data_IF_418580785459
#
_entry.id   IF_418580785459
#
_cell.length_a   1.000
_cell.length_b   1.000
_cell.length_c   1.000
_cell.angle_alpha   90.00
_cell.angle_beta   90.00
_cell.angle_gamma   90.00
#
_symmetry.space_group_name_H-M   'P 1'
#
loop_
_entity.id
_entity.type
_entity.pdbx_description
1 polymer ?
#
# COMPACT_ATOMS: atom_id res chain seq x y z
N UNK A 1 30.13 -34.32 29.67
CA UNK A 1 30.78 -33.87 28.51
C UNK A 1 29.03 -32.82 28.29
N UNK A 2 29.98 -31.52 28.36
CA UNK A 2 28.05 -30.90 28.07
C UNK A 2 28.05 -30.49 26.80
N UNK A 3 26.67 -30.64 26.19
CA UNK A 3 26.56 -30.70 24.85
C UNK A 3 27.20 -29.40 24.06
N UNK A 4 27.48 -29.29 22.83
CA UNK A 4 28.69 -28.14 22.24
C UNK A 4 27.27 -27.58 21.69
N UNK A 5 26.18 -27.71 21.44
CA UNK A 5 24.86 -26.60 21.06
C UNK A 5 24.70 -25.92 21.84
N UNK A 6 24.33 -26.35 23.05
CA UNK A 6 24.29 -25.84 24.68
C UNK A 6 25.40 -24.90 25.01
N UNK A 7 26.38 -25.15 24.72
CA UNK A 7 27.30 -24.15 25.38
C UNK A 7 27.34 -22.86 24.06
N UNK A 8 27.14 -23.46 22.65
CA UNK A 8 26.88 -22.16 21.39
C UNK A 8 25.85 -21.10 22.10
N UNK A 9 24.77 -21.76 22.48
CA UNK A 9 23.32 -21.16 22.56
C UNK A 9 23.87 -19.88 23.86
N UNK A 10 24.18 -20.62 24.84
CA UNK A 10 25.17 -20.05 25.79
C UNK A 10 25.78 -18.38 25.51
N UNK A 11 26.88 -18.91 24.95
CA UNK A 11 27.75 -17.55 24.31
C UNK A 11 27.21 -17.05 23.48
N UNK A 12 26.53 -17.32 22.97
CA UNK A 12 25.47 -16.14 21.95
C UNK A 12 24.73 -15.09 23.08
N UNK A 13 23.87 -15.74 23.86
CA UNK A 13 23.15 -14.96 24.82
C UNK A 13 24.45 -14.21 25.98
N UNK A 14 25.48 -14.67 25.98
CA UNK A 14 26.54 -13.72 26.97
C UNK A 14 27.13 -12.79 25.65
N UNK A 15 27.25 -12.75 24.77
CA UNK A 15 27.69 -11.85 24.11
C UNK A 15 26.45 -11.02 23.62
N UNK A 16 25.06 -11.39 23.12
CA UNK A 16 23.81 -10.68 22.97
C UNK A 16 23.78 -9.90 24.28
N UNK A 17 23.84 -10.26 25.87
CA UNK A 17 23.50 -9.37 27.21
C UNK A 17 24.75 -8.29 27.23
N UNK A 18 26.09 -8.95 26.80
CA UNK A 18 27.21 -7.77 26.68
C UNK A 18 26.56 -6.64 25.89
N UNK A 19 26.72 -7.04 24.60
CA UNK A 19 26.17 -5.69 23.73
C UNK A 19 24.66 -4.96 23.87
N UNK A 20 23.93 -4.90 24.94
CA UNK A 20 22.72 -4.53 25.13
C UNK A 20 23.12 -4.20 26.42
N UNK A 21 24.01 -4.56 27.52
CA UNK A 21 24.27 -3.68 28.60
C UNK A 21 25.30 -2.19 28.55
N UNK A 22 26.26 -2.85 27.09
CA UNK A 22 27.18 -1.52 26.45
C UNK A 22 26.62 -0.53 25.57
N UNK A 23 25.46 -1.12 25.35
CA UNK A 23 24.42 -0.28 23.84
C UNK A 23 25.22 -0.01 22.45
N UNK A 24 26.15 -1.06 22.70
CA UNK A 24 27.28 -1.30 21.37
C UNK A 24 28.36 -0.86 21.40
N UNK A 25 28.89 0.14 22.36
CA UNK A 25 29.77 0.93 23.14
C UNK A 25 31.12 0.26 23.40
N UNK A 26 32.04 0.20 22.60
CA UNK A 26 33.53 -0.27 22.69
C UNK A 26 33.93 -0.43 23.70
N UNK A 27 33.51 1.24 24.24
CA UNK A 27 34.10 1.97 25.29
C UNK A 27 33.93 1.63 26.62
N UNK A 28 32.75 0.92 26.27
CA UNK A 28 31.49 0.89 27.69
C UNK A 28 32.12 -0.63 28.58
N UNK A 29 33.18 -0.54 29.82
CA UNK A 29 33.50 -2.11 30.38
C UNK A 29 32.17 -2.54 31.11
N UNK A 30 31.60 -3.67 31.15
CA UNK A 30 30.78 -4.32 31.80
C UNK A 30 31.19 -5.23 33.16
N UNK A 31 30.90 -5.42 34.26
CA UNK A 31 31.36 -6.22 35.18
C UNK A 31 30.88 -7.87 34.70
N UNK A 32 31.98 -8.79 34.58
CA UNK A 32 31.63 -10.61 34.22
C UNK A 32 30.52 -10.60 35.14
N UNK A 33 31.06 -10.93 36.67
CA UNK A 33 30.12 -11.18 37.69
C UNK A 33 28.72 -10.53 37.56
N UNK A 34 28.41 -9.33 36.82
CA UNK A 34 27.28 -9.00 36.49
C UNK A 34 26.39 -9.89 35.87
N UNK A 35 27.20 -10.29 34.62
CA UNK A 35 26.28 -10.73 33.52
C UNK A 35 26.27 -12.42 33.46
N UNK A 36 27.24 -12.94 34.12
CA UNK A 36 27.02 -14.42 35.07
C UNK A 36 25.81 -14.25 36.35
N UNK A 37 25.37 -13.50 36.83
CA UNK A 37 24.46 -13.90 37.76
C UNK A 37 22.88 -13.35 36.72
N UNK A 38 22.66 -12.24 35.51
CA UNK A 38 22.13 -11.94 34.62
C UNK A 38 21.83 -13.58 33.99
N UNK A 39 22.53 -14.30 33.68
CA UNK A 39 22.38 -15.21 32.79
C UNK A 39 21.95 -16.64 33.84
N UNK A 40 22.51 -16.33 34.79
CA UNK A 40 22.29 -17.74 36.02
C UNK A 40 23.47 -18.93 35.70
N UNK A 41 24.83 -18.41 35.39
CA UNK A 41 25.97 -18.90 34.87
C UNK A 41 26.58 -19.35 35.83
N UNK A 42 27.94 -20.42 36.21
CA UNK A 42 28.26 -20.31 37.47
C UNK A 42 29.72 -20.12 37.13
N UNK A 43 30.55 -19.34 37.75
CA UNK A 43 32.05 -18.83 37.37
C UNK A 43 32.82 -19.88 36.67
N UNK A 44 32.67 -21.24 37.10
CA UNK A 44 33.71 -21.87 35.77
C UNK A 44 32.95 -21.82 34.03
N UNK A 45 31.43 -21.80 34.57
CA UNK A 45 31.16 -21.50 33.24
C UNK A 45 30.98 -20.59 32.19
N UNK A 46 31.15 -19.56 33.79
CA UNK A 46 31.53 -17.98 32.74
C UNK A 46 32.66 -17.57 32.29
N UNK A 47 33.59 -18.55 33.11
CA UNK A 47 35.09 -18.58 32.44
C UNK A 47 35.05 -18.93 31.26
N UNK A 48 35.19 -20.10 31.10
CA UNK A 48 35.04 -20.91 30.00
C UNK A 48 34.56 -20.33 28.42
N UNK A 49 33.31 -20.07 28.92
CA UNK A 49 32.10 -18.59 28.07
C UNK A 49 33.51 -17.50 27.13
N UNK A 50 33.60 -16.76 28.55
CA UNK A 50 34.59 -15.19 28.56
C UNK A 50 35.75 -15.45 27.69
N UNK A 51 36.54 -16.73 28.19
CA UNK A 51 38.39 -16.87 27.25
C UNK A 51 37.65 -17.16 25.80
N UNK A 52 36.69 -18.62 25.45
CA UNK A 52 36.42 -18.13 24.31
C UNK A 52 35.93 -17.47 22.96
N UNK A 53 35.27 -16.57 24.05
CA UNK A 53 35.03 -15.19 23.16
C UNK A 53 35.68 -14.02 22.95
N UNK A 54 36.75 -14.26 23.90
CA UNK A 54 38.24 -13.30 23.77
C UNK A 54 39.07 -13.82 23.09
N UNK A 55 39.22 -14.94 22.80
CA UNK A 55 40.21 -15.62 22.20
C UNK A 55 39.42 -15.42 20.54
N UNK A 56 38.33 -15.63 20.16
CA UNK A 56 37.68 -15.37 19.13
C UNK A 56 37.88 -13.75 18.42
N UNK A 57 38.52 -13.00 19.00
CA UNK A 57 38.26 -11.40 19.21
C UNK A 57 36.64 -10.45 19.18
N UNK A 58 35.66 -10.92 19.91
CA UNK A 58 34.94 -10.59 20.00
C UNK A 58 34.50 -9.87 21.25
N UNK A 59 35.47 -9.71 22.49
CA UNK A 59 35.41 -9.09 23.78
C UNK A 59 36.94 -8.89 23.83
N UNK A 60 36.80 -7.94 24.91
CA UNK A 60 38.17 -7.34 25.56
C UNK A 60 38.10 -7.78 27.04
N UNK A 61 39.42 -8.44 27.65
CA UNK A 61 39.68 -8.18 29.24
C UNK A 61 39.96 -6.46 29.49
N UNK A 62 39.36 -6.24 30.25
CA UNK A 62 39.48 -4.82 31.11
C UNK A 62 39.99 -5.59 32.09
N UNK A 63 40.38 -4.01 33.13
CA UNK A 63 40.97 -4.20 34.68
C UNK A 63 39.41 -4.77 35.52
N UNK A 64 40.11 -5.41 36.63
CA UNK A 64 39.45 -5.74 38.00
C UNK A 64 37.81 -6.58 37.42
N UNK A 65 38.21 -7.93 36.89
CA UNK A 65 36.99 -8.58 35.98
C UNK A 65 36.04 -8.15 35.09
N UNK A 66 36.23 -7.09 34.58
CA UNK A 66 35.35 -5.94 33.22
C UNK A 66 35.55 -6.45 32.12
N UNK A 67 34.88 -6.35 31.65
CA UNK A 67 34.57 -6.81 29.62
C UNK A 67 34.44 -5.80 28.74
N UNK A 68 35.08 -5.13 27.65
CA UNK A 68 34.20 -4.70 26.54
C UNK A 68 33.96 -5.34 25.73
N UNK A 69 33.02 -5.43 24.76
CA UNK A 69 32.52 -5.79 23.44
C UNK A 69 33.89 -4.67 22.45
N UNK A 70 34.17 -5.99 21.03
CA UNK A 70 35.16 -5.62 20.71
C UNK A 70 33.90 -4.98 19.19
N UNK A 71 34.43 -4.40 18.21
CA UNK A 71 33.98 -4.24 16.71
C UNK A 71 33.32 -5.07 16.17
N UNK A 72 34.08 -6.47 16.38
CA UNK A 72 33.82 -7.60 15.34
C UNK A 72 32.58 -8.69 16.40
N UNK A 73 32.49 -8.34 17.31
CA UNK A 73 31.29 -8.67 18.36
C UNK A 73 30.61 -7.97 18.49
N UNK A 74 30.31 -6.68 17.97
CA UNK A 74 29.24 -5.53 17.73
C UNK A 74 28.08 -6.46 16.32
N UNK A 75 29.38 -6.09 15.29
CA UNK A 75 28.76 -6.52 13.83
C UNK A 75 28.33 -8.55 13.66
N UNK A 76 28.99 -8.76 15.16
CA UNK A 76 28.28 -10.38 14.87
C UNK A 76 26.99 -10.75 15.64
N UNK A 77 26.98 -9.89 16.50
CA UNK A 77 25.41 -9.54 16.89
C UNK A 77 24.58 -8.75 15.89
N UNK A 78 24.71 -7.45 15.58
CA UNK A 78 24.34 -6.86 14.43
C UNK A 78 23.75 -7.97 13.43
N UNK A 79 24.62 -8.43 12.78
CA UNK A 79 24.31 -9.46 11.68
C UNK A 79 23.19 -10.57 11.81
N UNK A 80 23.45 -10.95 13.29
CA UNK A 80 22.05 -12.40 13.75
C UNK A 80 20.78 -11.72 13.75
N UNK A 81 21.06 -10.26 14.59
CA UNK A 81 19.52 -9.72 14.47
C UNK A 81 18.88 -9.20 13.29
N UNK A 82 19.96 -8.51 12.41
CA UNK A 82 19.62 -8.10 10.92
C UNK A 82 18.78 -9.40 10.21
N UNK A 83 19.15 -11.03 10.40
CA UNK A 83 18.59 -12.14 10.02
C UNK A 83 17.61 -12.17 10.68
N UNK A 84 17.56 -12.18 11.96
CA UNK A 84 15.93 -12.07 12.77
C UNK A 84 14.67 -11.34 12.48
N UNK A 85 15.29 -10.01 11.94
CA UNK A 85 14.56 -9.05 11.20
C UNK A 85 14.06 -9.00 9.58
N UNK A 86 14.90 -9.63 8.99
CA UNK A 86 14.75 -10.36 7.93
C UNK A 86 13.56 -11.23 8.11
N UNK A 87 13.92 -12.37 8.73
CA UNK A 87 12.67 -13.65 8.82
C UNK A 87 11.56 -13.03 9.06
N UNK A 88 11.49 -12.26 10.84
CA UNK A 88 10.05 -11.47 10.60
C UNK A 88 9.26 -10.90 10.11
N UNK A 89 10.07 -10.14 9.47
CA UNK A 89 10.06 -9.00 7.97
C UNK A 89 8.70 -9.63 6.98
N UNK A 90 9.52 -10.54 6.77
CA UNK A 90 9.04 -11.70 5.73
C UNK A 90 8.14 -12.50 6.04
N UNK A 91 7.98 -13.09 7.06
CA UNK A 91 6.56 -14.22 8.06
C UNK A 91 5.66 -12.98 8.41
N UNK A 92 5.81 -11.94 8.85
CA UNK A 92 4.52 -11.11 9.24
C UNK A 92 3.81 -10.40 7.75
N UNK A 93 4.84 -10.30 6.41
CA UNK A 93 4.47 -9.60 5.38
C UNK A 93 3.13 -10.71 4.86
N UNK A 94 3.73 -12.14 4.85
CA UNK A 94 2.99 -13.40 4.25
C UNK A 94 2.00 -14.10 5.11
N UNK A 95 2.20 -13.66 6.58
CA UNK A 95 0.54 -14.13 7.23
C UNK A 95 0.01 -12.59 7.46
N UNK A 96 -0.12 -11.25 7.18
CA UNK A 96 -0.47 -10.24 6.77
C UNK A 96 -1.86 -10.73 5.96
N UNK A 97 -0.71 -11.01 4.65
CA UNK A 97 -1.59 -11.23 3.52
C UNK A 97 -2.67 -12.30 3.42
N UNK A 98 -2.25 -12.85 4.35
CA UNK A 98 -3.45 -14.39 4.48
C UNK A 98 -4.64 -13.92 5.33
N UNK A 99 -4.32 -13.46 6.56
CA UNK A 99 -5.48 -12.83 7.17
C UNK A 99 -6.29 -11.82 6.99
N UNK A 100 -5.42 -10.72 6.06
CA UNK A 100 -6.80 -10.05 5.31
C UNK A 100 -7.61 -10.62 4.14
N UNK A 101 -7.08 -11.47 3.42
CA UNK A 101 -7.47 -12.24 2.46
C UNK A 101 -8.68 -13.13 2.89
N UNK A 102 -8.59 -13.29 4.23
CA UNK A 102 -9.64 -13.97 4.71
C UNK A 102 -10.73 -13.20 5.69
N UNK A 103 -10.07 -12.26 6.27
CA UNK A 103 -10.88 -11.35 6.06
C UNK A 103 -12.15 -10.75 5.66
N UNK A 104 -11.52 -10.40 4.39
CA UNK A 104 -12.18 -9.63 3.10
C UNK A 104 -13.08 -11.16 2.87
N UNK A 105 -12.92 -12.11 2.72
CA UNK A 105 -13.88 -13.47 2.27
C UNK A 105 -14.62 -13.66 3.34
N UNK A 106 -14.46 -13.52 4.34
CA UNK A 106 -15.93 -13.52 5.60
C UNK A 106 -16.37 -12.34 5.53
N UNK A 107 -16.15 -11.24 5.04
CA UNK A 107 -16.84 -9.42 5.05
C UNK A 107 -17.92 -10.13 3.73
N UNK A 108 -17.31 -10.68 2.44
CA UNK A 108 -18.07 -10.93 1.54
C UNK A 108 -19.38 -11.73 1.69
N UNK A 109 -18.93 -12.86 2.04
CA UNK A 109 -19.84 -13.83 3.03
C UNK A 109 -21.32 -13.35 3.33
N UNK A 110 -20.67 -12.45 4.89
CA UNK A 110 -21.48 -11.68 5.84
C UNK A 110 -22.50 -10.76 4.33
N UNK A 111 -22.25 -9.84 3.81
CA UNK A 111 -23.13 -8.91 2.83
C UNK A 111 -23.81 -10.08 2.27
N UNK A 112 -23.03 -10.64 1.65
CA UNK A 112 -24.40 -12.08 0.90
C UNK A 112 -25.40 -12.70 1.30
N UNK A 113 -25.18 -13.35 2.23
CA UNK A 113 -26.14 -13.54 3.59
C UNK A 113 -26.98 -12.84 3.79
N UNK A 114 -26.62 -11.89 4.15
CA UNK A 114 -27.56 -10.03 4.41
C UNK A 114 -28.23 -9.57 3.74
N UNK A 115 -28.34 -10.00 2.13
CA UNK A 115 -28.41 -9.82 0.83
C UNK A 115 -29.45 -10.33 0.09
N UNK A 116 -30.84 -11.15 0.37
CA UNK A 116 -31.31 -12.49 0.14
C UNK A 116 -31.44 -11.99 -1.50
N UNK A 117 -32.44 -11.09 -1.35
CA UNK A 117 -33.49 -11.28 -2.82
C UNK A 117 -33.73 -9.05 -3.50
N UNK A 118 -32.63 -8.81 -3.92
CA UNK A 118 -32.39 -8.27 -5.12
C UNK A 118 -31.88 -8.53 -6.56
N UNK A 119 -32.35 -10.25 -6.49
CA UNK A 119 -32.23 -10.67 -8.07
C UNK A 119 -33.24 -11.25 -8.77
N UNK A 120 -34.86 -10.16 -8.60
CA UNK A 120 -35.24 -10.13 -9.30
C UNK A 120 -34.89 -8.63 -10.69
N UNK A 121 -34.81 -9.30 -11.56
CA UNK A 121 -33.96 -8.37 -13.01
C UNK A 121 -35.43 -7.99 -12.97
N UNK A 122 -35.79 -6.79 -13.17
CA UNK A 122 -37.22 -6.47 -13.99
C UNK A 122 -37.54 -5.00 -13.46
N UNK A 123 -37.37 -4.11 -14.40
CA UNK A 123 -37.59 -2.78 -14.78
C UNK A 123 -36.56 -1.63 -14.25
N UNK A 124 -36.52 -1.28 -15.47
CA UNK A 124 -35.42 0.11 -15.37
C UNK A 124 -35.42 0.79 -13.85
N UNK A 125 -34.69 1.40 -13.53
CA UNK A 125 -34.34 2.72 -13.04
C UNK A 125 -34.85 3.97 -13.52
N UNK A 126 -35.93 4.17 -13.43
CA UNK A 126 -36.46 5.21 -14.06
C UNK A 126 -36.62 6.05 -12.78
N UNK A 127 -35.30 7.00 -12.78
CA UNK A 127 -34.93 8.15 -11.67
C UNK A 127 -35.92 8.85 -11.76
N UNK A 128 -36.77 8.94 -10.90
CA UNK A 128 -37.98 10.21 -11.05
C UNK A 128 -37.32 11.37 -11.22
N UNK A 129 -38.08 12.15 -11.68
CA UNK A 129 -37.79 13.74 -12.19
C UNK A 129 -37.82 14.04 -11.15
N UNK A 130 -38.36 13.67 -9.64
CA UNK A 130 -38.24 14.43 -8.90
C UNK A 130 -36.71 14.58 -8.00
N UNK A 131 -36.00 12.81 -7.71
CA UNK A 131 -35.39 12.84 -7.53
C UNK A 131 -33.76 12.95 -7.95
N UNK A 132 -33.91 13.35 -9.79
CA UNK A 132 -32.73 13.99 -10.28
C UNK A 132 -33.02 15.02 -10.18
N UNK A 133 -34.03 15.97 -9.80
CA UNK A 133 -34.24 17.37 -9.48
C UNK A 133 -33.60 18.19 -8.30
N UNK A 134 -34.13 16.93 -7.40
CA UNK A 134 -32.89 17.11 -5.66
C UNK A 134 -31.72 16.84 -5.76
N UNK A 135 -31.12 15.88 -6.61
CA UNK A 135 -29.59 15.80 -6.77
C UNK A 135 -29.09 17.12 -7.66
N UNK A 136 -29.36 17.60 -8.39
CA UNK A 136 -29.56 18.78 -8.92
C UNK A 136 -29.27 19.68 -8.36
N UNK A 137 -30.24 20.16 -7.33
CA UNK A 137 -30.77 21.34 -6.27
C UNK A 137 -29.28 21.11 -5.49
N UNK A 138 -29.31 19.89 -5.16
CA UNK A 138 -28.40 19.66 -4.00
C UNK A 138 -26.79 19.54 -4.31
N UNK A 139 -26.43 19.88 -5.83
CA UNK A 139 -24.94 19.95 -6.80
C UNK A 139 -24.88 21.65 -6.78
N UNK A 140 -26.28 22.25 -6.88
CA UNK A 140 -26.10 23.40 -7.40
C UNK A 140 -26.17 24.31 -8.44
N UNK A 141 -26.45 23.08 -9.63
CA UNK A 141 -26.24 23.33 -10.98
C UNK A 141 -28.08 23.99 -11.83
N UNK A 142 -27.59 24.59 -12.04
CA UNK A 142 -28.99 25.84 -12.44
C UNK A 142 -29.76 25.26 -13.84
N UNK A 143 -29.17 24.15 -14.95
CA UNK A 143 -29.66 23.54 -15.48
C UNK A 143 -29.35 22.13 -15.88
N UNK A 144 -30.71 21.16 -15.12
CA UNK A 144 -29.96 19.69 -16.08
C UNK A 144 -30.83 19.32 -16.97
N UNK A 145 -30.07 19.25 -17.92
CA UNK A 145 -31.39 18.21 -19.45
C UNK A 145 -30.72 16.88 -19.00
N UNK A 146 -32.25 15.89 -19.23
CA UNK A 146 -31.80 14.54 -19.30
C UNK A 146 -32.50 14.47 -20.57
N UNK A 147 -31.84 12.97 -21.35
CA UNK A 147 -31.98 12.37 -22.28
C UNK A 147 -32.01 10.77 -22.19
N UNK A 148 -32.23 9.77 -22.45
CA UNK A 148 -32.94 8.49 -22.43
C UNK A 148 -30.96 7.84 -22.41
N UNK A 149 -30.12 8.52 -22.84
CA UNK A 149 -28.77 7.86 -23.51
C UNK A 149 -27.76 8.70 -22.69
N UNK A 150 -28.16 10.25 -22.27
CA UNK A 150 -27.19 11.27 -21.66
C UNK A 150 -27.72 11.90 -20.89
N UNK A 151 -27.25 12.16 -19.62
CA UNK A 151 -26.95 13.32 -18.40
C UNK A 151 -26.03 14.85 -18.76
N UNK A 152 -26.68 15.66 -19.03
CA UNK A 152 -25.98 16.74 -19.19
C UNK A 152 -26.05 18.12 -18.28
N UNK A 153 -24.94 18.52 -17.73
CA UNK A 153 -24.64 19.21 -16.31
C UNK A 153 -24.11 20.44 -17.26
N UNK A 154 -24.88 21.85 -16.63
CA UNK A 154 -24.42 22.95 -17.04
C UNK A 154 -24.13 23.92 -15.80
N UNK A 155 -23.11 23.90 -15.53
CA UNK A 155 -22.73 25.08 -14.53
C UNK A 155 -22.33 26.40 -14.96
N UNK A 156 -23.39 27.46 -14.34
CA UNK A 156 -22.82 28.67 -14.88
C UNK A 156 -22.09 29.17 -13.71
N UNK A 157 -20.76 29.04 -14.04
CA UNK A 157 -19.40 29.79 -12.95
C UNK A 157 -19.89 31.15 -13.10
N UNK A 158 -20.15 31.85 -12.01
CA UNK A 158 -19.93 33.01 -11.54
C UNK A 158 -18.04 33.47 -11.66
N UNK A 159 -18.20 34.51 -12.36
CA UNK A 159 -16.62 34.66 -13.06
C UNK A 159 -15.37 35.22 -11.81
N UNK A 160 -16.33 34.96 -10.24
CA UNK A 160 -15.36 35.25 -9.10
C UNK A 160 -15.02 34.26 -8.20
N UNK A 161 -14.92 32.99 -8.24
CA UNK A 161 -13.91 32.31 -7.60
C UNK A 161 -12.91 32.81 -8.12
N UNK A 162 -12.02 33.76 -6.75
CA UNK A 162 -10.66 33.60 -6.58
C UNK A 162 -9.56 32.14 -6.85
N UNK A 163 -8.74 32.13 -7.38
CA UNK A 163 -7.66 31.17 -7.43
C UNK A 163 -6.61 31.20 -6.44
N UNK A 164 -7.09 30.52 -5.36
CA UNK A 164 -5.93 30.26 -4.35
C UNK A 164 -5.99 28.67 -3.99
N UNK A 165 -4.89 28.03 -4.71
CA UNK A 165 -4.36 26.17 -4.05
C UNK A 165 -4.89 25.41 -4.94
N UNK A 166 -4.30 25.26 -6.10
CA UNK A 166 -4.58 23.56 -6.74
C UNK A 166 -4.35 23.58 -8.19
N UNK A 167 -3.05 23.49 -8.71
CA UNK A 167 -2.69 23.35 -10.42
C UNK A 167 -2.96 21.51 -10.39
N UNK A 168 -3.72 22.56 -11.42
CA UNK A 168 -4.03 21.62 -12.51
C UNK A 168 -3.18 22.01 -13.79
N UNK A 169 -2.81 21.09 -15.03
CA UNK A 169 -1.83 21.34 -16.18
C UNK A 169 -2.63 22.05 -17.46
N UNK A 170 -1.73 23.23 -17.31
CA UNK A 170 -2.46 24.48 -17.90
C UNK A 170 -1.95 23.89 -19.32
N UNK A 171 -3.05 23.24 -20.40
CA UNK A 171 -2.73 23.65 -21.48
C UNK A 171 -3.70 24.74 -22.49
N UNK A 172 -3.31 25.75 -22.75
CA UNK A 172 -3.77 26.65 -23.83
C UNK A 172 -5.04 27.15 -23.45
N UNK A 173 -5.52 27.86 -22.97
CA UNK A 173 -6.67 28.47 -23.17
C UNK A 173 -6.34 29.24 -23.65
N UNK A 174 -6.94 30.17 -25.36
CA UNK A 174 -6.91 31.59 -25.69
C UNK A 174 -8.23 32.03 -24.98
N UNK A 175 -8.15 33.07 -24.61
CA UNK A 175 -8.98 34.27 -24.23
C UNK A 175 -10.12 34.36 -25.60
N UNK A 176 -11.23 34.42 -25.25
CA UNK A 176 -11.98 35.12 -25.97
C UNK A 176 -13.42 35.55 -25.15
N UNK A 177 -13.77 36.80 -25.27
CA UNK A 177 -14.91 37.91 -24.76
C UNK A 177 -16.40 37.34 -24.97
N UNK A 178 -17.35 37.07 -24.01
CA UNK A 178 -18.66 36.83 -24.32
C UNK A 178 -19.60 36.18 -24.83
N UNK A 179 -20.18 35.47 -24.27
CA UNK A 179 -21.57 34.17 -24.27
C UNK A 179 -20.96 32.84 -24.93
N UNK A 180 -22.11 32.30 -23.90
CA UNK A 180 -22.76 30.83 -23.98
C UNK A 180 -21.60 29.60 -25.12
N UNK A 181 -20.86 29.13 -24.44
CA UNK A 181 -20.40 28.24 -25.56
C UNK A 181 -21.39 26.73 -25.21
N UNK A 182 -21.69 26.05 -26.54
CA UNK A 182 -22.50 25.35 -26.64
C UNK A 182 -21.83 24.52 -27.87
N UNK A 183 -20.87 23.59 -27.05
CA UNK A 183 -20.03 22.58 -27.89
C UNK A 183 -20.92 21.45 -28.45
N UNK A 184 -21.37 21.61 -29.59
CA UNK A 184 -22.06 20.88 -30.57
C UNK A 184 -21.04 19.90 -31.76
N UNK A 185 -20.34 18.63 -31.15
CA UNK A 185 -19.57 17.89 -32.77
C UNK A 185 -20.27 17.41 -33.20
N UNK A 186 -20.28 17.68 -34.69
CA UNK A 186 -20.69 16.92 -35.94
C UNK A 186 -19.91 16.03 -36.32
N UNK A 187 -20.30 14.98 -36.85
CA UNK A 187 -19.55 14.15 -37.69
C UNK A 187 -19.16 14.72 -38.39
N UNK A 188 -17.68 14.60 -39.14
CA UNK A 188 -17.09 15.19 -39.85
C UNK A 188 -17.35 14.62 -41.39
N UNK A 189 -18.05 15.39 -41.99
CA UNK A 189 -18.20 15.15 -43.57
C UNK A 189 -17.40 15.12 -44.32
N UNK A 190 -17.29 14.17 -44.98
CA UNK A 190 -15.90 13.28 -45.96
C UNK A 190 -15.67 14.75 -47.06
N UNK A 191 -14.14 14.08 -47.43
CA UNK A 191 -13.98 15.46 -47.99
C UNK A 191 -13.35 14.56 -49.43
N UNK A 192 -13.91 14.88 -50.61
CA UNK A 192 -13.57 14.50 -52.00
C UNK A 192 -12.31 13.79 -51.63
N UNK A 193 -11.95 12.55 -52.60
CA UNK A 193 -10.94 12.06 -53.93
C UNK A 193 -10.39 13.21 -54.25
N UNK A 194 -8.63 13.41 -54.17
CA UNK A 194 -8.12 13.30 -55.46
C UNK A 194 -6.88 12.41 -55.43
N UNK A 195 -6.74 11.71 -56.56
CA UNK A 195 -5.51 10.67 -57.14
C UNK A 195 -4.66 11.02 -57.15
N UNK A 196 -3.72 10.15 -56.75
CA UNK A 196 -2.34 9.51 -57.38
C UNK A 196 -1.42 8.78 -56.50
N UNK A 197 -1.57 7.54 -57.08
CA UNK A 197 -0.79 6.41 -57.36
C UNK A 197 0.26 6.05 -55.80
N UNK A 198 0.00 5.49 -54.89
CA UNK A 198 1.42 4.49 -54.81
C UNK A 198 0.79 3.31 -53.90
N UNK A 199 1.09 2.37 -54.62
CA UNK A 199 1.40 0.92 -53.99
C UNK A 199 1.08 0.34 -52.77
N UNK A 200 0.53 0.02 -51.67
CA UNK A 200 1.14 -0.83 -50.63
C UNK A 200 -0.18 -1.85 -50.19
N UNK A 201 0.19 -2.87 -49.88
CA UNK A 201 -0.77 -4.38 -49.70
C UNK A 201 -1.91 -3.61 -48.75
N UNK A 202 -3.39 -4.43 -49.18
CA UNK A 202 -4.13 -4.17 -48.15
C UNK A 202 -4.54 -5.43 -47.06
N UNK A 203 -4.09 -4.20 -45.84
CA UNK A 203 -4.09 -5.15 -44.53
C UNK A 203 -5.54 -4.14 -44.16
N UNK A 204 -6.54 -5.88 -43.75
CA UNK A 204 -7.76 -5.30 -43.41
C UNK A 204 -7.66 -5.07 -41.73
N UNK A 205 -8.51 -4.11 -41.71
CA UNK A 205 -8.29 -3.37 -40.30
C UNK A 205 -9.86 -3.98 -39.86
N UNK A 206 -9.58 -5.43 -38.72
CA UNK A 206 -10.61 -5.46 -37.82
C UNK A 206 -11.04 -4.41 -37.24
N UNK A 207 -12.53 -4.23 -36.74
CA UNK A 207 -12.97 -2.90 -36.14
C UNK A 207 -12.58 -2.71 -34.39
N UNK A 208 -12.44 -1.96 -34.12
CA UNK A 208 -11.83 -1.58 -32.96
C UNK A 208 -12.17 -2.11 -31.65
N UNK A 209 -11.63 -3.03 -31.03
CA UNK A 209 -12.65 -3.55 -30.12
C UNK A 209 -12.26 -2.46 -28.99
N UNK A 210 -13.61 -1.87 -28.47
CA UNK A 210 -13.87 -0.98 -27.48
C UNK A 210 -13.29 -1.50 -25.91
N UNK A 211 -12.07 -1.16 -25.71
CA UNK A 211 -11.17 -1.50 -24.63
C UNK A 211 -12.38 -0.97 -23.53
N UNK A 212 -12.67 -1.96 -22.52
CA UNK A 212 -13.32 -2.43 -21.40
C UNK A 212 -12.03 -2.38 -20.16
N UNK A 213 -11.85 -1.56 -19.45
CA UNK A 213 -10.82 -1.14 -18.45
C UNK A 213 -11.44 -2.21 -17.27
N UNK A 214 -10.27 -3.40 -16.79
CA UNK A 214 -11.16 -4.51 -16.28
C UNK A 214 -9.82 -4.29 -14.98
N UNK A 215 -9.71 -4.38 -13.18
CA UNK A 215 -8.89 -5.09 -12.97
C UNK A 215 -9.18 -6.36 -12.44
N UNK A 216 -7.65 -6.97 -12.23
CA UNK A 216 -7.84 -8.33 -11.95
C UNK A 216 -7.11 -9.01 -10.61
N UNK A 217 -8.52 -9.29 -9.93
CA UNK A 217 -8.36 -9.64 -8.21
C UNK A 217 -8.71 -11.05 -8.22
N UNK A 218 -7.72 -12.09 -7.78
CA UNK A 218 -7.36 -13.23 -8.06
C UNK A 218 -7.88 -14.36 -8.87
N UNK A 219 -7.31 -13.66 -9.99
CA UNK A 219 -7.36 -14.64 -11.18
C UNK A 219 -8.75 -14.18 -11.81
N UNK A 220 -9.75 -13.33 -11.46
CA UNK A 220 -11.05 -13.03 -12.28
C UNK A 220 -11.04 -11.37 -12.63
N UNK A 221 -11.45 -11.29 -13.61
CA UNK A 221 -11.81 -9.66 -14.30
C UNK A 221 -12.63 -9.48 -13.69
N UNK A 222 -12.59 -8.10 -13.08
CA UNK A 222 -13.85 -6.92 -12.79
C UNK A 222 -13.83 -5.77 -13.48
N UNK A 223 -15.49 -5.42 -14.11
CA UNK A 223 -15.40 -4.04 -14.64
C UNK A 223 -14.92 -3.01 -13.66
N UNK A 224 -14.11 -1.42 -13.94
CA UNK A 224 -13.84 -0.64 -13.29
C UNK A 224 -14.72 0.06 -12.65
N UNK A 225 -16.03 0.23 -13.16
CA UNK A 225 -16.83 0.69 -12.36
C UNK A 225 -17.17 0.46 -10.95
N UNK A 226 -16.89 -0.86 -10.27
CA UNK A 226 -16.97 -1.52 -9.10
C UNK A 226 -15.67 -0.78 -8.13
N UNK A 227 -14.74 0.08 -8.93
CA UNK A 227 -13.92 1.17 -8.01
C UNK A 227 -14.06 1.69 -7.22
N UNK A 228 -15.11 2.95 -7.84
CA UNK A 228 -15.94 3.72 -7.21
C UNK A 228 -16.53 3.44 -6.18
N UNK A 229 -17.43 1.71 -6.31
CA UNK A 229 -18.37 1.40 -4.51
C UNK A 229 -17.07 0.61 -3.70
N UNK A 230 -15.55 0.61 -4.25
CA UNK A 230 -15.04 0.08 -3.25
C UNK A 230 -14.43 1.10 -2.39
N UNK A 231 -14.05 1.92 -3.37
CA UNK A 231 -13.13 3.37 -2.43
C UNK A 231 -14.40 3.97 -1.80
N UNK A 232 -15.51 4.66 -2.24
CA UNK A 232 -16.74 4.69 -1.39
C UNK A 232 -16.42 4.10 -0.16
N UNK A 233 -16.23 2.97 -0.10
CA UNK A 233 -16.77 1.47 1.16
C UNK A 233 -15.72 1.92 2.20
N UNK A 234 -14.33 1.89 1.79
CA UNK A 234 -13.35 2.23 2.53
C UNK A 234 -13.31 3.47 3.01
N UNK A 235 -13.77 4.94 2.45
CA UNK A 235 -13.72 6.31 3.12
C UNK A 235 -14.94 6.21 4.60
N UNK A 236 -15.83 5.18 4.03
CA UNK A 236 -17.12 5.06 4.88
C UNK A 236 -16.98 4.39 6.30
N UNK A 237 -15.80 3.24 6.53
CA UNK A 237 -15.44 2.65 7.25
C UNK A 237 -14.18 3.48 8.21
N UNK A 238 -13.50 4.42 7.23
CA UNK A 238 -12.25 5.14 8.04
C UNK A 238 -13.10 6.33 9.16
N UNK A 239 -14.51 6.71 8.32
CA UNK A 239 -15.27 8.06 9.25
C UNK A 239 -16.19 6.76 10.98
N UNK A 240 -16.14 5.38 10.77
CA UNK A 240 -16.71 4.91 11.72
C UNK A 240 -16.28 4.16 12.80
N UNK A 241 -14.46 4.52 12.79
CA UNK A 241 -13.57 4.47 14.25
C UNK A 241 -14.01 5.26 14.85
N UNK A 242 -14.14 5.28 16.39
CA UNK A 242 -14.41 6.01 17.15
C UNK A 242 -13.35 6.75 17.75
#
# INVERSE_FOLDING_TARGET
MIDPEIQRKKREKFLELLYNESAGNIIYQVSVLDLAKKLGLEEDELDNIAFFLADKGLIEWAAMGHVSITAEGIEKVEAARSILKKIYGWFFSSLYKIVIEVIIGVIVLIIYSYWPDRHTPDKSLDLTSNQIKQIADTIGSDTTSITNDSIKITFNGNENLNNKQGNLPIDSVNKAENGNTSKTINPPKEPLLKKDTFKKPVRTIKPLEEKKDYVILFGRKYPLTAKETFIDLIVRFENLSP
#
